data_IF_419302790840
#
_entry.id   IF_419302790840
#
_cell.length_a   1.000
_cell.length_b   1.000
_cell.length_c   1.000
_cell.angle_alpha   90.00
_cell.angle_beta   90.00
_cell.angle_gamma   90.00
#
_symmetry.space_group_name_H-M   'P 1'
#
loop_
_entity.id
_entity.type
_entity.pdbx_description
1 polymer ?
#
# COMPACT_ATOMS: atom_id res chain seq x y z
N UNK A 1 11.16 -1.65 -0.94
CA UNK A 1 9.89 -1.22 -0.63
C UNK A 1 9.30 -2.42 -0.44
N UNK A 2 8.54 -2.76 0.62
CA UNK A 2 7.74 -3.49 0.24
C UNK A 2 6.07 -3.20 -0.24
N UNK A 3 5.36 -3.56 -0.07
CA UNK A 3 3.82 -3.22 -0.59
C UNK A 3 3.13 -2.78 0.71
N UNK A 4 3.15 -3.42 1.51
CA UNK A 4 3.01 -2.58 3.08
C UNK A 4 3.38 -1.13 3.35
N UNK A 5 4.66 -0.88 3.25
CA UNK A 5 5.16 0.58 3.05
C UNK A 5 5.00 1.19 2.02
N UNK A 6 4.41 0.92 0.73
CA UNK A 6 4.02 1.78 -0.30
C UNK A 6 2.23 2.14 0.27
N UNK A 7 1.57 0.73 0.85
CA UNK A 7 0.22 1.36 1.27
C UNK A 7 0.19 2.11 2.04
N UNK A 8 1.01 2.19 3.04
CA UNK A 8 1.19 3.42 4.62
C UNK A 8 1.26 4.41 4.12
N UNK A 9 2.55 4.53 2.93
CA UNK A 9 2.93 5.99 2.38
C UNK A 9 1.75 7.11 1.43
N UNK A 10 0.70 6.43 0.92
CA UNK A 10 -0.01 6.34 0.35
C UNK A 10 -1.11 7.03 1.46
N UNK A 11 -1.60 5.86 2.02
CA UNK A 11 -2.71 7.01 3.35
C UNK A 11 -2.20 8.02 3.94
N UNK A 12 -0.74 8.40 4.51
CA UNK A 12 0.12 8.99 4.85
C UNK A 12 -0.67 9.88 4.54
N UNK A 13 -0.35 10.34 2.88
CA UNK A 13 -0.29 11.41 1.47
C UNK A 13 -1.88 11.22 1.58
N UNK A 14 -3.06 11.03 1.79
CA UNK A 14 -4.16 10.73 1.34
C UNK A 14 -5.03 12.42 1.01
N UNK A 15 -4.68 12.81 2.09
CA UNK A 15 -5.45 14.55 1.44
C UNK A 15 -4.80 14.72 0.61
N UNK A 16 -3.24 15.41 0.72
CA UNK A 16 -2.64 15.96 -0.24
C UNK A 16 -2.37 15.27 -1.43
N UNK A 17 -2.74 13.79 -2.06
CA UNK A 17 -2.67 13.51 -3.05
C UNK A 17 -4.03 13.63 -3.72
N UNK A 18 -5.50 14.08 -2.93
CA UNK A 18 -6.61 14.68 -3.36
C UNK A 18 -6.73 15.78 -3.70
N UNK A 19 -5.67 16.32 -2.69
CA UNK A 19 -5.78 17.92 -3.27
C UNK A 19 -5.35 18.18 -4.55
N UNK A 20 -3.88 17.71 -4.91
CA UNK A 20 -3.38 17.90 -5.88
C UNK A 20 -3.84 17.38 -7.14
N UNK A 21 -4.52 16.01 -7.05
CA UNK A 21 -5.58 15.55 -8.40
C UNK A 21 -6.47 16.56 -8.53
N UNK A 22 -7.14 16.73 -7.34
CA UNK A 22 -8.58 18.24 -7.67
C UNK A 22 -8.13 19.28 -8.47
N UNK A 23 -6.73 19.81 -8.09
CA UNK A 23 -6.31 21.06 -8.31
C UNK A 23 -5.43 20.79 -10.09
N UNK A 24 -5.28 19.65 -10.36
CA UNK A 24 -4.65 19.46 -11.66
C UNK A 24 -6.12 19.21 -12.43
N UNK A 25 -6.94 18.33 -12.45
CA UNK A 25 -8.53 18.03 -12.60
C UNK A 25 -9.07 19.93 -13.50
N UNK A 26 -9.00 20.71 -12.69
CA UNK A 26 -9.03 22.17 -12.95
C UNK A 26 -8.42 22.72 -13.50
N UNK A 27 -6.90 22.51 -13.33
CA UNK A 27 -6.02 23.04 -14.43
C UNK A 27 -6.23 22.83 -15.99
N UNK A 28 -6.85 21.36 -16.14
CA UNK A 28 -6.47 20.79 -17.24
C UNK A 28 -7.90 21.14 -17.73
N UNK A 29 -9.21 21.31 -17.04
CA UNK A 29 -10.35 22.07 -17.36
C UNK A 29 -10.13 23.52 -18.11
N UNK A 30 -9.44 23.98 -17.78
CA UNK A 30 -8.98 25.69 -17.81
C UNK A 30 -7.92 25.49 -19.46
N UNK A 31 -6.97 24.54 -19.59
CA UNK A 31 -6.38 24.10 -20.32
C UNK A 31 -6.81 23.86 -21.81
N UNK A 32 -8.02 23.41 -21.57
CA UNK A 32 -9.06 22.33 -22.48
C UNK A 32 -8.29 21.23 -22.76
N UNK A 33 -8.05 20.76 -21.67
CA UNK A 33 -7.67 19.17 -22.04
C UNK A 33 -8.25 17.93 -21.29
N UNK A 34 -8.56 17.00 -21.44
CA UNK A 34 -9.00 15.69 -20.72
C UNK A 34 -8.49 15.61 -19.24
N UNK A 35 -9.63 16.32 -17.85
CA UNK A 35 -9.46 15.95 -16.78
C UNK A 35 -8.11 15.05 -15.74
N UNK A 36 -7.33 15.26 -15.70
CA UNK A 36 -6.50 13.87 -14.83
C UNK A 36 -7.65 13.75 -13.42
N UNK A 37 -7.65 12.47 -13.65
CA UNK A 37 -8.65 11.75 -12.45
C UNK A 37 -7.30 10.97 -11.39
N UNK A 38 -7.84 10.95 -10.49
CA UNK A 38 -6.73 10.19 -8.80
C UNK A 38 -6.98 8.66 -9.44
N UNK A 39 -6.22 7.91 -9.38
CA UNK A 39 -6.25 6.88 -9.92
C UNK A 39 -7.05 5.52 -8.61
N UNK A 40 -6.87 6.43 -7.54
CA UNK A 40 -7.23 5.87 -6.43
C UNK A 40 -8.42 6.11 -5.86
N UNK A 41 -9.18 6.88 -6.66
CA UNK A 41 -10.40 8.03 -5.94
C UNK A 41 -11.18 6.87 -5.28
N UNK A 42 -11.95 6.62 -4.26
CA UNK A 42 -12.96 5.70 -3.59
C UNK A 42 -12.41 4.36 -3.47
N UNK A 43 -10.84 4.49 -3.23
CA UNK A 43 -10.54 3.05 -2.64
C UNK A 43 -9.85 3.22 -1.43
N UNK A 44 -9.65 4.61 -0.94
CA UNK A 44 -9.26 4.71 0.44
C UNK A 44 -9.62 3.72 1.74
N UNK A 45 -10.54 3.45 1.69
CA UNK A 45 -11.06 2.33 2.77
C UNK A 45 -10.61 0.96 2.34
N UNK A 46 -10.62 0.48 0.93
CA UNK A 46 -9.94 -1.13 0.74
C UNK A 46 -8.83 -0.65 0.78
N UNK A 47 -7.71 -0.17 1.41
CA UNK A 47 -6.44 0.35 1.10
C UNK A 47 -5.95 0.24 2.55
N UNK A 48 -6.91 0.73 3.91
CA UNK A 48 -7.06 0.55 5.00
C UNK A 48 -6.77 -0.92 5.48
N UNK A 49 -8.37 -1.14 4.77
CA UNK A 49 -8.69 -3.12 5.27
C UNK A 49 -7.61 -3.80 4.87
N UNK A 50 -7.04 -3.40 3.37
CA UNK A 50 -5.54 -4.13 2.88
C UNK A 50 -4.23 -3.86 3.85
N UNK A 51 -4.31 -2.87 4.21
CA UNK A 51 -3.38 -2.55 5.24
C UNK A 51 -3.24 -3.61 6.72
N UNK A 52 -4.67 -3.79 7.23
CA UNK A 52 -4.94 -3.99 8.60
C UNK A 52 -4.89 -5.90 8.18
N UNK A 53 -4.97 -5.98 7.02
CA UNK A 53 -4.59 -7.58 6.57
C UNK A 53 -3.02 -7.95 6.53
N UNK A 54 -2.50 -7.17 5.84
CA UNK A 54 -0.75 -7.08 5.15
C UNK A 54 -0.15 -6.98 6.44
N UNK A 55 0.15 -6.31 7.46
CA UNK A 55 0.46 -5.67 9.02
C UNK A 55 1.10 -6.99 9.68
N UNK A 56 -0.11 -7.67 10.31
CA UNK A 56 -0.17 -9.23 10.79
C UNK A 56 0.42 -9.78 10.08
N UNK A 57 0.76 -9.98 8.70
CA UNK A 57 0.99 -10.77 7.65
C UNK A 57 2.55 -10.77 8.12
N UNK A 58 3.05 -9.26 7.84
CA UNK A 58 4.31 -8.82 7.90
C UNK A 58 5.04 -9.18 8.81
N UNK A 59 4.46 -8.93 10.23
CA UNK A 59 4.89 -9.37 11.57
C UNK A 59 5.20 -10.51 11.49
N UNK A 60 4.13 -11.44 11.08
CA UNK A 60 4.18 -12.76 11.10
C UNK A 60 5.29 -13.77 10.26
N UNK A 61 5.84 -12.97 8.88
CA UNK A 61 6.96 -13.82 8.45
C UNK A 61 8.34 -12.89 9.07
N UNK A 62 8.33 -11.94 9.80
CA UNK A 62 9.43 -11.26 10.90
C UNK A 62 10.08 -12.15 11.53
N UNK A 63 8.42 -13.20 12.34
CA UNK A 63 9.27 -14.17 13.47
C UNK A 63 9.15 -15.14 12.64
N UNK A 64 8.91 -15.79 12.06
CA UNK A 64 9.23 -16.98 11.32
C UNK A 64 10.40 -16.76 10.40
N UNK A 65 10.79 -15.93 9.59
CA UNK A 65 11.77 -15.24 9.08
C UNK A 65 13.32 -15.44 10.08
N UNK A 66 13.19 -14.85 11.21
CA UNK A 66 13.85 -14.72 11.91
C UNK A 66 14.06 -16.34 12.75
N UNK A 67 12.77 -17.38 12.75
CA UNK A 67 12.94 -18.64 12.96
C UNK A 67 14.31 -19.59 12.02
N UNK A 68 15.11 -19.17 11.51
CA UNK A 68 16.14 -19.89 10.66
C UNK A 68 16.18 -20.40 9.57
N UNK A 69 17.49 -20.50 9.16
CA UNK A 69 17.85 -21.72 7.65
C UNK A 69 18.03 -23.05 8.11
N UNK A 70 17.43 -23.51 9.62
CA UNK A 70 17.82 -24.79 9.77
C UNK A 70 16.51 -25.88 10.00
N UNK A 71 15.71 -25.35 10.14
CA UNK A 71 14.53 -26.15 10.05
C UNK A 71 14.11 -27.10 9.05
N UNK A 72 14.54 -26.96 8.39
CA UNK A 72 14.21 -27.94 6.88
C UNK A 72 15.15 -29.66 7.33
N UNK A 73 15.80 -29.71 8.19
CA UNK A 73 16.84 -31.01 8.94
C UNK A 73 16.59 -31.93 9.89
N UNK A 74 15.28 -30.57 10.30
CA UNK A 74 14.51 -31.46 12.10
C UNK A 74 13.12 -31.97 11.58
N UNK A 75 12.90 -32.03 10.38
CA UNK A 75 11.64 -32.05 9.57
C UNK A 75 12.23 -33.78 8.98
N UNK A 76 13.19 -33.68 8.49
CA UNK A 76 13.17 -35.07 7.63
C UNK A 76 14.22 -35.91 8.42
N UNK A 77 13.74 -36.18 9.87
CA UNK A 77 14.18 -36.90 10.71
C UNK A 77 13.23 -37.73 12.04
N UNK A 78 12.11 -38.06 11.55
CA UNK A 78 11.43 -38.17 11.79
C UNK A 78 10.54 -39.40 11.04
#
# INVERSE_FOLDING_TARGET
>A
LSLTSSIKRVLETWPALELWYAERAKKAIRDKKPPVVFPLAAQETNLIQFLSILQPVAELKLVFQAETPTQVEVLMKL
#
